data_IF_642775169181
#
_entry.id   IF_642775169181
#
_cell.length_a   1.000
_cell.length_b   1.000
_cell.length_c   1.000
_cell.angle_alpha   90.00
_cell.angle_beta   90.00
_cell.angle_gamma   90.00
#
_symmetry.space_group_name_H-M   'P 1'
#
loop_
_entity.id
_entity.type
_entity.pdbx_description
1 polymer ?
#
# COMPACT_ATOMS: atom_id res chain seq x y z
N UNK A 1 19.76 -3.06 -7.29
CA UNK A 1 18.91 -2.30 -7.37
C UNK A 1 18.05 -2.98 -6.42
N UNK A 2 16.48 -1.97 -5.69
CA UNK A 2 15.66 -2.38 -4.87
C UNK A 2 14.55 -2.24 -5.56
N UNK A 3 13.53 -3.12 -4.57
CA UNK A 3 12.72 -3.35 -5.38
C UNK A 3 10.96 -2.89 -4.25
N UNK A 4 9.96 -1.99 -4.47
CA UNK A 4 8.97 -1.84 -3.94
C UNK A 4 7.74 -2.24 -4.19
N UNK A 5 6.75 -2.43 -3.20
CA UNK A 5 5.88 -3.49 -3.72
C UNK A 5 4.49 -2.55 -3.21
N UNK A 6 3.51 -2.25 -3.57
CA UNK A 6 2.20 -2.16 -3.12
C UNK A 6 0.88 -3.40 -3.60
N UNK A 7 -0.07 -3.02 -2.72
CA UNK A 7 -0.61 -4.18 -2.82
C UNK A 7 -2.34 -3.72 -1.97
N UNK A 8 -2.89 -2.82 -3.00
CA UNK A 8 -4.53 -3.07 -2.76
C UNK A 8 -5.33 -4.38 -2.80
N UNK A 9 -5.44 -4.65 -1.45
CA UNK A 9 -5.75 -5.99 -1.28
C UNK A 9 -6.91 -6.19 -1.25
N UNK A 10 -8.16 -7.00 -2.31
CA UNK A 10 -9.33 -7.03 -1.90
C UNK A 10 -9.42 -8.61 -0.67
N UNK A 11 -10.78 -8.38 0.02
CA UNK A 11 -10.98 -9.35 1.08
C UNK A 11 -11.11 -10.48 0.75
N UNK A 12 -11.66 -10.82 -0.54
CA UNK A 12 -11.95 -12.38 -1.36
C UNK A 12 -10.72 -12.61 -2.67
N UNK A 13 -10.43 -13.59 -2.75
CA UNK A 13 -9.64 -14.09 -4.05
C UNK A 13 -10.38 -13.84 -5.29
N UNK A 14 -11.86 -13.87 -4.80
CA UNK A 14 -12.43 -14.21 -6.44
C UNK A 14 -12.68 -12.38 -6.99
N UNK A 15 -12.35 -11.40 -5.85
CA UNK A 15 -12.18 -9.76 -6.39
C UNK A 15 -10.71 -9.82 -7.05
N UNK A 16 -10.29 -8.90 -7.85
CA UNK A 16 -9.30 -8.14 -8.12
C UNK A 16 -8.46 -7.42 -6.81
N UNK A 17 -7.18 -7.99 -6.71
CA UNK A 17 -6.30 -6.97 -6.01
C UNK A 17 -5.32 -6.16 -6.45
N UNK A 18 -5.43 -5.33 -6.82
CA UNK A 18 -4.43 -4.14 -7.52
C UNK A 18 -3.09 -4.50 -6.89
N UNK A 19 -2.03 -4.78 -7.61
CA UNK A 19 -0.65 -4.76 -7.33
C UNK A 19 0.40 -4.10 -8.49
N UNK A 20 1.22 -2.92 -7.85
CA UNK A 20 2.46 -2.69 -8.35
C UNK A 20 3.68 -2.52 -7.87
N UNK A 21 4.44 -3.02 -8.57
CA UNK A 21 6.38 -2.89 -8.08
C UNK A 21 6.61 -1.98 -8.87
N UNK A 22 7.32 -1.20 -7.94
CA UNK A 22 8.47 -0.33 -8.52
C UNK A 22 10.26 -0.53 -8.45
N UNK A 23 10.78 -0.68 -9.21
CA UNK A 23 12.25 -0.46 -8.96
C UNK A 23 13.49 0.70 -9.17
N UNK A 24 14.18 0.97 -7.97
CA UNK A 24 15.03 2.04 -8.65
C UNK A 24 16.40 1.39 -8.52
N UNK A 25 16.47 1.83 -9.74
CA UNK A 25 18.05 1.68 -10.65
C UNK A 25 18.93 2.70 -10.80
N UNK A 26 19.23 2.78 -12.21
CA UNK A 26 19.44 4.03 -12.73
C UNK A 26 17.97 5.24 -12.41
N UNK A 27 17.40 5.06 -12.16
CA UNK A 27 15.69 5.65 -11.76
C UNK A 27 14.67 4.96 -11.36
N UNK A 28 13.57 5.44 -11.39
CA UNK A 28 12.23 5.14 -11.52
C UNK A 28 11.72 4.31 -12.32
N UNK A 29 11.32 3.23 -12.25
CA UNK A 29 10.06 2.26 -12.75
C UNK A 29 9.25 1.41 -12.73
N UNK A 30 8.15 1.14 -13.26
CA UNK A 30 7.29 0.32 -13.08
C UNK A 30 7.41 -0.72 -13.56
N UNK A 31 8.06 -2.16 -12.88
CA UNK A 31 8.71 -3.15 -13.07
C UNK A 31 7.32 -4.37 -13.05
N UNK A 32 6.10 -4.21 -12.70
CA UNK A 32 4.78 -4.90 -12.69
C UNK A 32 3.60 -3.71 -11.97
N UNK A 33 2.63 -3.88 -12.72
CA UNK A 33 1.48 -3.22 -12.32
C UNK A 33 0.75 -4.32 -13.06
N UNK A 34 -0.64 -4.13 -12.54
CA UNK A 34 -1.68 -5.42 -12.81
C UNK A 34 -2.93 -6.06 -11.46
N UNK A 35 -3.39 -6.54 -12.19
CA UNK A 35 -4.96 -7.04 -11.50
C UNK A 35 -4.46 -8.39 -11.19
N UNK A 36 -3.72 -8.95 -9.45
CA UNK A 36 -3.60 -10.16 -9.32
C UNK A 36 -5.44 -10.95 -8.08
N UNK A 37 -5.62 -12.31 -8.53
CA UNK A 37 -6.54 -12.36 -7.53
C UNK A 37 -5.69 -13.31 -6.48
N UNK A 38 -5.58 -14.47 -6.22
CA UNK A 38 -4.97 -15.48 -5.08
C UNK A 38 -4.14 -14.93 -4.75
N UNK A 39 -3.63 -15.83 -3.21
CA UNK A 39 -2.94 -15.64 -2.53
C UNK A 39 -1.57 -16.56 -3.05
N UNK A 40 -1.64 -17.21 -4.13
CA UNK A 40 -0.46 -17.56 -4.60
C UNK A 40 -0.16 -16.71 -5.07
N UNK A 41 -0.77 -16.19 -5.92
CA UNK A 41 -0.43 -15.15 -7.44
C UNK A 41 0.40 -14.03 -6.58
N UNK A 42 -0.06 -13.35 -5.75
CA UNK A 42 0.67 -12.21 -5.10
C UNK A 42 1.68 -13.12 -4.57
N UNK A 43 1.67 -13.54 -3.39
CA UNK A 43 2.98 -14.40 -3.31
C UNK A 43 4.14 -14.92 -4.10
N UNK A 44 3.54 -15.46 -5.31
CA UNK A 44 4.83 -15.48 -6.29
C UNK A 44 5.44 -14.38 -6.99
N UNK A 45 4.60 -13.42 -7.27
CA UNK A 45 5.24 -12.30 -7.58
C UNK A 45 6.09 -11.57 -6.59
N UNK A 46 5.56 -11.56 -5.25
CA UNK A 46 6.79 -11.15 -4.10
C UNK A 46 7.86 -11.72 -3.69
N UNK A 47 7.99 -13.16 -4.02
CA UNK A 47 8.76 -13.65 -4.11
C UNK A 47 9.91 -13.89 -5.87
N UNK A 48 9.09 -13.81 -6.55
CA UNK A 48 10.28 -13.28 -7.78
C UNK A 48 10.61 -12.43 -7.84
N UNK A 49 10.25 -11.28 -7.69
CA UNK A 49 10.93 -9.69 -7.66
C UNK A 49 11.33 -9.35 -6.50
N UNK A 50 11.08 -10.12 -5.51
CA UNK A 50 11.54 -9.58 -3.88
C UNK A 50 11.72 -8.20 -3.53
N UNK A 51 10.65 -7.52 -3.53
CA UNK A 51 10.72 -5.66 -2.58
C UNK A 51 11.54 -6.48 -1.87
N UNK A 52 11.85 -5.18 -1.07
CA UNK A 52 12.45 -5.03 0.20
C UNK A 52 11.14 -4.39 1.32
N UNK A 53 10.42 -3.58 0.19
CA UNK A 53 9.16 -3.57 1.42
C UNK A 53 8.09 -3.23 0.70
N UNK A 54 6.96 -4.26 1.20
CA UNK A 54 5.33 -3.85 0.35
C UNK A 54 4.69 -2.85 1.70
N UNK A 55 3.77 -2.24 1.15
CA UNK A 55 2.44 -1.60 1.29
C UNK A 55 1.53 -1.96 0.67
N UNK A 56 0.51 -2.38 1.85
CA UNK A 56 -0.56 -2.90 2.41
C UNK A 56 -2.01 -1.94 2.30
N UNK A 57 -2.66 -2.06 1.35
CA UNK A 57 -3.71 -1.33 1.79
C UNK A 57 -4.95 -2.23 2.58
N UNK A 58 -4.48 -2.36 3.61
CA UNK A 58 -5.21 -3.69 5.07
C UNK A 58 -4.87 -2.89 6.04
N UNK A 59 -5.81 -3.26 7.41
CA UNK A 59 -5.64 -3.09 8.27
C UNK A 59 -4.57 -4.32 8.51
N UNK A 60 -3.34 -4.21 9.23
CA UNK A 60 -1.98 -5.27 9.43
C UNK A 60 -2.40 -5.46 11.12
N UNK A 61 -2.90 -4.86 11.81
CA UNK A 61 -3.63 -5.02 13.28
C UNK A 61 -5.31 -5.12 13.66
N UNK A 62 -5.74 -6.39 14.59
CA UNK A 62 -6.86 -6.60 14.99
C UNK A 62 -7.60 -5.38 15.80
N UNK A 63 -9.02 -5.00 15.16
CA UNK A 63 -9.91 -3.61 15.84
C UNK A 63 -11.19 -4.29 15.64
N UNK A 64 -11.79 -4.05 16.89
CA UNK A 64 -13.09 -4.41 17.39
C UNK A 64 -14.39 -3.60 16.46
N UNK A 65 -13.87 -2.03 16.36
CA UNK A 65 -14.02 -1.03 15.73
C UNK A 65 -13.11 -0.40 14.99
N UNK A 66 -12.71 0.85 15.33
CA UNK A 66 -11.96 1.85 14.91
C UNK A 66 -10.77 1.52 16.15
N UNK A 67 -9.62 1.18 14.97
CA UNK A 67 -8.10 0.95 16.50
C UNK A 67 -7.69 2.56 16.83
N UNK A 68 -7.12 2.68 17.47
CA UNK A 68 -6.33 4.24 18.14
C UNK A 68 -5.67 5.00 17.18
N UNK A 69 -5.09 4.17 16.17
CA UNK A 69 -4.35 4.75 15.22
C UNK A 69 -5.07 5.15 14.06
N UNK A 70 -6.84 4.72 14.05
CA UNK A 70 -7.45 5.25 12.94
C UNK A 70 -8.39 6.28 13.47
N UNK A 71 -8.67 6.69 14.36
CA UNK A 71 -9.24 7.77 15.38
C UNK A 71 -7.58 8.66 14.90
N UNK A 72 -6.73 8.74 15.16
CA UNK A 72 -5.61 9.88 14.66
C UNK A 72 -6.01 10.29 13.51
N UNK A 73 -5.95 9.33 12.79
CA UNK A 73 -5.92 9.74 10.96
C UNK A 73 -7.20 10.30 10.85
N UNK A 74 -8.55 10.03 11.74
CA UNK A 74 -9.76 10.86 11.54
C UNK A 74 -9.48 12.23 11.87
N UNK A 75 -8.96 12.44 13.37
CA UNK A 75 -8.41 13.82 14.23
C UNK A 75 -7.80 14.75 12.78
N UNK A 76 -7.10 14.28 11.56
CA UNK A 76 -6.24 14.59 11.00
C UNK A 76 -7.21 15.02 9.67
N UNK A 77 -8.39 14.64 9.83
CA UNK A 77 -9.05 14.78 8.37
C UNK A 77 -8.85 13.81 7.33
N UNK A 78 -8.51 12.49 7.25
CA UNK A 78 -8.61 11.42 6.66
C UNK A 78 -9.31 10.29 6.91
N UNK A 79 -10.07 10.07 6.01
CA UNK A 79 -11.66 9.67 6.04
C UNK A 79 -11.24 7.64 6.11
N UNK A 80 -11.13 7.40 7.14
CA UNK A 80 -10.83 5.65 6.97
C UNK A 80 -11.78 4.83 7.68
N UNK A 81 -12.40 3.76 6.94
CA UNK A 81 -13.10 2.69 7.75
C UNK A 81 -12.66 1.78 9.06
N UNK A 82 -13.89 1.46 10.13
CA UNK A 82 -13.40 0.79 10.89
C UNK A 82 -12.85 -0.72 10.65
N UNK A 83 -11.55 -1.06 10.76
CA UNK A 83 -11.60 -3.01 10.50
C UNK A 83 -12.42 -3.96 11.00
N UNK A 84 -13.19 -3.44 12.54
CA UNK A 84 -13.99 -4.02 12.84
C UNK A 84 -15.60 -4.27 11.75
N UNK A 85 -15.41 -3.84 10.99
CA UNK A 85 -16.70 -4.05 10.43
C UNK A 85 -16.51 -5.22 9.60
N UNK A 86 -18.09 -5.66 9.63
CA UNK A 86 -18.03 -6.89 9.13
C UNK A 86 -17.76 -7.45 8.16
N UNK A 87 -17.57 -6.80 6.71
CA UNK A 87 -16.99 -6.39 5.41
C UNK A 87 -15.59 -6.23 5.53
N UNK A 88 -14.78 -6.19 6.75
CA UNK A 88 -13.51 -5.70 6.31
C UNK A 88 -12.91 -7.06 7.00
N UNK A 89 -13.61 -7.60 8.16
CA UNK A 89 -13.23 -9.35 8.51
C UNK A 89 -12.06 -10.13 7.89
N UNK A 90 -12.59 -10.67 6.37
CA UNK A 90 -12.12 -11.19 5.54
C UNK A 90 -10.79 -10.64 5.04
N UNK A 91 -10.98 -9.38 4.28
CA UNK A 91 -9.81 -7.96 3.93
C UNK A 91 -8.52 -8.39 5.45
N UNK A 92 -9.04 -8.06 6.90
CA UNK A 92 -7.74 -8.12 8.06
C UNK A 92 -7.04 -9.56 7.65
N UNK A 93 -8.30 -10.68 8.27
CA UNK A 93 -7.95 -11.95 8.22
C UNK A 93 -6.68 -12.16 6.99
N UNK A 94 -6.82 -12.00 5.63
CA UNK A 94 -6.33 -12.23 4.77
C UNK A 94 -5.23 -11.27 4.56
N UNK A 95 -4.68 -10.14 4.82
CA UNK A 95 -3.79 -8.73 5.36
C UNK A 95 -2.94 -9.80 6.12
N UNK A 96 -3.33 -10.08 7.38
CA UNK A 96 -2.08 -10.35 8.39
C UNK A 96 -1.70 -11.57 8.22
N UNK A 97 -2.61 -12.60 7.17
CA UNK A 97 -1.78 -13.93 6.47
C UNK A 97 -0.75 -13.34 5.38
N UNK A 98 -1.34 -12.82 4.60
CA UNK A 98 -0.33 -11.92 3.34
C UNK A 98 1.17 -11.57 3.90
N UNK A 99 0.93 -10.95 5.05
CA UNK A 99 2.14 -10.01 5.21
C UNK A 99 3.12 -11.09 6.69
N UNK A 100 2.49 -12.00 7.30
CA UNK A 100 2.96 -12.88 7.98
C UNK A 100 3.85 -13.73 6.86
N UNK A 101 3.69 -14.08 5.83
CA UNK A 101 4.49 -15.51 4.74
C UNK A 101 5.14 -13.88 4.41
N UNK A 102 4.78 -13.00 3.58
CA UNK A 102 5.97 -11.72 3.21
C UNK A 102 7.35 -11.76 3.78
N UNK A 103 6.76 -11.37 5.40
CA UNK A 103 7.78 -11.35 6.34
C UNK A 103 9.01 -12.48 6.87
N UNK A 104 8.36 -13.66 6.22
CA UNK A 104 8.97 -14.72 6.46
C UNK A 104 9.58 -14.83 5.10
N UNK A 105 9.33 -14.22 4.28
CA UNK A 105 10.40 -14.20 2.92
C UNK A 105 11.48 -13.10 3.16
N UNK A 106 11.43 -12.28 4.34
CA UNK A 106 12.50 -11.06 4.31
C UNK A 106 12.06 -9.78 3.92
N UNK A 107 10.25 -9.78 3.64
CA UNK A 107 10.26 -8.46 3.02
C UNK A 107 9.70 -7.49 4.28
N UNK A 108 9.58 -6.23 4.26
CA UNK A 108 9.31 -5.44 5.47
C UNK A 108 7.85 -5.03 4.56
N UNK A 109 6.88 -5.57 5.97
CA UNK A 109 5.57 -5.23 5.57
C UNK A 109 5.20 -4.20 5.78
N UNK A 110 4.22 -2.92 5.60
CA UNK A 110 3.60 -1.93 6.36
C UNK A 110 2.26 -1.81 5.77
N UNK A 111 1.77 -0.77 6.60
CA UNK A 111 0.44 -1.08 6.05
C UNK A 111 -0.04 0.68 5.96
N UNK A 112 -0.69 0.92 5.03
CA UNK A 112 -1.04 1.82 3.73
C UNK A 112 -2.70 2.33 3.76
N UNK A 113 -3.50 3.31 3.61
CA UNK A 113 -4.48 3.85 2.92
C UNK A 113 -3.98 5.09 0.98
N UNK A 114 -4.27 4.35 0.61
CA UNK A 114 -3.90 5.04 -0.83
C UNK A 114 -4.53 6.21 -0.95
N UNK A 115 -5.73 6.54 -0.54
CA UNK A 115 -6.50 7.30 -0.49
C UNK A 115 -6.23 8.64 0.15
N UNK A 116 -5.78 8.50 1.16
CA UNK A 116 -4.94 9.35 2.58
C UNK A 116 -3.75 9.62 1.99
N UNK A 117 -2.79 8.63 1.42
CA UNK A 117 -1.59 8.60 1.17
C UNK A 117 -1.25 9.76 -0.45
N UNK A 118 -2.54 10.06 -1.05
CA UNK A 118 -2.78 10.42 -2.43
C UNK A 118 -2.95 11.78 -1.88
N UNK A 119 -4.01 11.86 -0.54
CA UNK A 119 -4.51 13.24 0.08
C UNK A 119 -3.16 13.77 0.53
N UNK A 120 -2.58 13.14 1.25
CA UNK A 120 -1.25 13.83 2.47
C UNK A 120 0.15 14.31 1.41
N UNK A 121 0.04 13.65 0.44
CA UNK A 121 1.10 14.20 -0.74
C UNK A 121 0.93 15.45 -1.64
N UNK A 122 -0.83 15.44 -1.20
CA UNK A 122 -1.14 16.88 -2.45
C UNK A 122 -0.75 16.70 -3.74
N UNK A 123 -0.47 15.75 -4.04
CA UNK A 123 -0.77 15.83 -5.30
C UNK A 123 -2.71 15.54 -5.81
N UNK A 124 -2.89 16.26 -7.04
CA UNK A 124 -4.38 15.84 -7.80
C UNK A 124 -4.49 14.76 -7.70
N UNK A 125 -3.93 13.80 -8.40
CA UNK A 125 -4.38 12.12 -9.00
C UNK A 125 -2.78 11.22 -8.61
N UNK A 126 -3.03 10.23 -8.92
CA UNK A 126 -2.32 9.34 -9.04
C UNK A 126 -0.96 9.48 -10.04
N UNK A 127 -1.37 9.90 -11.18
CA UNK A 127 -0.32 10.51 -12.34
C UNK A 127 0.56 11.75 -11.80
N UNK A 128 0.02 12.61 -10.82
CA UNK A 128 0.66 13.76 -10.74
C UNK A 128 1.95 13.39 -10.09
N UNK A 129 1.18 12.47 -8.72
CA UNK A 129 2.09 11.46 -8.08
C UNK A 129 3.41 10.53 -8.55
N UNK A 130 2.92 9.48 -9.80
CA UNK A 130 4.00 9.17 -10.30
C UNK A 130 5.04 10.33 -10.92
N UNK A 131 4.69 11.46 -11.41
CA UNK A 131 5.19 12.33 -12.25
C UNK A 131 6.40 12.96 -10.68
N UNK A 132 5.68 13.39 -9.75
CA UNK A 132 6.52 14.14 -8.62
C UNK A 132 7.92 13.19 -8.00
N UNK A 133 7.43 11.84 -7.79
CA UNK A 133 8.22 10.82 -7.90
C UNK A 133 9.57 10.12 -8.99
N UNK A 134 9.54 11.37 -10.25
CA UNK A 134 10.13 10.56 -11.68
C UNK A 134 9.48 9.24 -12.31
N UNK A 135 8.62 8.99 -12.09
CA UNK A 135 7.90 7.63 -12.67
C UNK A 135 6.81 8.20 -13.59
N UNK A 136 6.95 7.18 -14.92
CA UNK A 136 6.22 7.72 -16.23
C UNK A 136 5.15 6.63 -16.09
N UNK A 137 3.86 6.90 -16.31
CA UNK A 137 2.92 5.92 -16.10
C UNK A 137 2.45 6.38 -18.00
N UNK A 138 2.57 4.34 -18.66
CA UNK A 138 2.25 4.73 -19.93
C UNK A 138 0.95 4.47 -20.39
N UNK A 139 -0.13 4.08 -19.70
CA UNK A 139 -1.12 3.19 -19.92
C UNK A 139 -2.06 3.76 -19.04
N UNK A 140 -3.34 3.73 -19.41
CA UNK A 140 -4.44 3.76 -18.35
C UNK A 140 -4.48 2.84 -17.31
N UNK A 141 -4.87 3.25 -15.78
CA UNK A 141 -4.96 2.46 -15.00
C UNK A 141 -6.48 2.12 -14.50
N UNK A 142 -7.00 0.63 -14.00
CA UNK A 142 -8.14 0.91 -12.87
C UNK A 142 -8.10 1.25 -11.69
N UNK A 143 -8.96 1.24 -11.41
CA UNK A 143 -8.70 2.07 -9.34
C UNK A 143 -7.83 0.99 -8.73
N UNK A 144 -8.13 -0.12 -8.70
CA UNK A 144 -7.07 -0.83 -8.08
C UNK A 144 -5.47 -0.67 -8.38
N UNK A 145 -5.67 -0.68 -9.41
CA UNK A 145 -4.11 -0.37 -9.96
C UNK A 145 -3.61 0.91 -9.47
N UNK A 146 -4.44 2.18 -10.06
CA UNK A 146 -3.67 3.12 -9.41
C UNK A 146 -3.60 3.45 -7.41
N UNK A 147 -4.59 2.61 -6.59
CA UNK A 147 -4.90 2.52 -5.90
C UNK A 147 -2.88 1.70 -4.86
N UNK A 148 -3.08 0.67 -5.83
CA UNK A 148 -1.74 -0.27 -5.69
C UNK A 148 -0.75 0.73 -5.89
N UNK A 149 -0.56 1.68 -7.17
CA UNK A 149 0.49 2.51 -7.38
C UNK A 149 0.85 3.73 -6.35
N UNK A 150 -0.18 3.73 -6.06
CA UNK A 150 0.31 5.02 -4.79
C UNK A 150 0.80 4.02 -3.35
N UNK A 151 0.07 2.97 -3.20
CA UNK A 151 0.89 2.07 -1.86
C UNK A 151 2.14 1.71 -2.42
N UNK A 152 2.37 1.46 -3.74
CA UNK A 152 3.97 0.92 -4.10
C UNK A 152 5.08 2.57 -4.06
N UNK A 153 4.38 3.78 -4.35
CA UNK A 153 5.17 4.95 -3.80
C UNK A 153 5.35 4.78 -2.21
N UNK A 154 4.16 4.39 -1.67
CA UNK A 154 4.39 4.90 -0.30
C UNK A 154 5.80 3.78 0.25
N UNK A 155 5.71 2.55 -0.23
CA UNK A 155 6.44 1.21 0.23
C UNK A 155 8.38 1.91 -0.29
N UNK A 156 7.96 2.68 -1.78
CA UNK A 156 9.54 3.60 -1.69
C UNK A 156 9.89 4.17 -0.80
N UNK A 157 9.20 5.37 -0.44
CA UNK A 157 9.24 6.37 0.48
C UNK A 157 9.72 5.92 1.72
N UNK A 158 8.92 5.03 2.19
CA UNK A 158 9.06 4.11 4.01
C UNK A 158 11.07 3.84 3.32
N UNK A 159 11.21 3.07 2.54
CA UNK A 159 12.38 2.62 2.30
C UNK A 159 13.33 3.98 2.00
N UNK A 160 13.38 5.12 1.58
CA UNK A 160 13.73 6.15 1.64
C UNK A 160 13.70 6.92 2.91
N UNK A 161 13.04 7.01 4.01
CA UNK A 161 13.19 7.60 5.23
C UNK A 161 11.87 8.71 5.11
N UNK A 162 11.33 8.99 4.08
CA UNK A 162 10.55 9.80 3.44
C UNK A 162 9.26 9.84 3.65
N UNK A 163 8.45 8.80 4.79
CA UNK A 163 6.86 9.45 4.78
C UNK A 163 6.57 9.61 6.14
N UNK A 164 4.71 9.94 6.36
CA UNK A 164 3.92 10.87 7.17
C UNK A 164 4.15 9.08 8.14
N UNK A 165 4.04 8.67 9.71
CA UNK A 165 3.76 7.81 9.98
C UNK A 165 2.62 8.33 11.26
N UNK A 166 1.99 7.30 11.31
CA UNK A 166 0.21 7.58 12.12
C UNK A 166 0.29 6.03 13.27
N UNK A 167 0.80 6.67 14.43
CA UNK A 167 1.44 5.37 15.48
C UNK A 167 0.27 5.42 16.83
N UNK A 168 -0.02 4.82 17.02
CA UNK A 168 -0.87 4.26 18.34
C UNK A 168 -0.61 2.87 18.84
N UNK A 169 -0.91 2.83 19.96
CA UNK A 169 -0.75 1.54 21.15
C UNK A 169 -1.21 0.29 19.98
N UNK A 170 -2.73 0.57 18.95
CA UNK A 170 -2.60 -0.80 18.18
C UNK A 170 -2.56 -0.56 16.91
N UNK A 171 -1.43 -0.37 16.24
CA UNK A 171 -0.95 -0.03 14.91
C UNK A 171 -0.19 1.20 14.76
N UNK A 172 0.28 1.24 13.18
CA UNK A 172 0.49 2.19 12.30
C UNK A 172 0.31 2.10 11.08
N UNK A 173 0.17 3.41 10.68
CA UNK A 173 -0.24 3.36 9.03
C UNK A 173 0.61 4.70 8.44
N UNK A 174 1.36 4.30 7.37
CA UNK A 174 2.30 4.78 6.68
C UNK A 174 1.65 5.60 5.34
N UNK A 175 1.83 7.36 5.33
CA UNK A 175 1.23 8.24 4.61
C UNK A 175 2.58 8.56 3.16
N UNK A 176 2.00 9.79 2.82
CA UNK A 176 3.36 10.17 2.24
C UNK A 176 3.30 11.76 2.81
N UNK A 177 4.48 12.06 2.52
CA UNK A 177 4.99 13.34 2.86
C UNK A 177 4.55 14.17 1.82
N UNK A 178 4.17 15.72 1.93
CA UNK A 178 4.04 16.42 0.85
C UNK A 178 5.27 16.51 -0.22
N UNK A 179 4.79 16.07 -1.47
CA UNK A 179 5.26 16.03 -2.78
C UNK A 179 4.62 17.25 -3.88
N UNK A 180 3.96 17.64 -3.97
CA UNK A 180 3.15 18.44 -4.83
C UNK A 180 2.89 19.69 -4.01
N UNK A 181 2.58 20.56 -4.99
CA UNK A 181 2.27 22.15 -4.35
C UNK A 181 0.84 22.47 -4.61
#
# INVERSE_FOLDING_TARGET
>A
MVRYAGIDLAGSPRNPSGVAVIEHSRGLRIVFIGLLYSDEDILGLVERLKPVVAAVDAPLTPGRGYRSVDLELIKRGYRVLPPGWRGMRMLYERAVRLAGIMRGMGVEVVETHPRSALKSSGCSDVYRLAEAVGITVNTVLSRDEEDALVASIVALKHGEGGVLVFKACDGEVFLLRRLCD
#
